data_IF_694299130354
#
_entry.id   IF_694299130354
#
_cell.length_a   1.000
_cell.length_b   1.000
_cell.length_c   1.000
_cell.angle_alpha   90.00
_cell.angle_beta   90.00
_cell.angle_gamma   90.00
#
_symmetry.space_group_name_H-M   'P 1'
#
loop_
_entity.id
_entity.type
_entity.pdbx_description
1 polymer ?
#
# COMPACT_ATOMS: atom_id res chain seq x y z
N UNK A 1 27.19 6.37 -10.24
CA UNK A 1 25.59 5.78 -10.79
C UNK A 1 24.85 5.75 -9.49
N UNK A 2 24.01 6.99 -9.32
CA UNK A 2 22.86 6.89 -8.63
C UNK A 2 21.73 6.37 -9.35
N UNK A 3 21.20 5.41 -8.52
CA UNK A 3 19.96 4.73 -8.46
C UNK A 3 18.95 5.46 -8.72
N UNK A 4 18.61 5.83 -9.93
CA UNK A 4 17.36 6.70 -10.71
C UNK A 4 16.11 5.88 -9.97
N UNK A 5 15.60 5.99 -8.43
CA UNK A 5 14.17 5.17 -7.98
C UNK A 5 12.97 5.88 -8.11
N UNK A 6 12.49 5.19 -9.43
CA UNK A 6 10.76 5.94 -9.52
C UNK A 6 10.37 5.59 -8.96
N UNK A 7 9.70 6.79 -8.33
CA UNK A 7 8.33 7.33 -7.26
C UNK A 7 7.23 7.30 -7.94
N UNK A 8 6.47 6.56 -7.29
CA UNK A 8 4.68 7.14 -7.52
C UNK A 8 4.23 7.55 -6.32
N UNK A 9 3.41 8.75 -6.56
CA UNK A 9 2.70 9.86 -5.50
C UNK A 9 1.28 9.66 -5.74
N UNK A 10 0.70 10.23 -4.95
CA UNK A 10 -1.36 10.41 -5.30
C UNK A 10 -1.26 11.70 -5.62
N UNK A 11 -2.03 12.20 -6.38
CA UNK A 11 -2.61 13.36 -6.41
C UNK A 11 -3.44 14.32 -5.61
N UNK A 12 -2.97 14.76 -4.74
CA UNK A 12 -4.18 15.00 -3.86
C UNK A 12 -5.11 16.40 -4.22
N UNK A 13 -4.07 17.15 -4.81
CA UNK A 13 -4.73 18.86 -5.23
C UNK A 13 -4.11 18.58 -7.04
N UNK A 14 -4.90 19.07 -7.83
CA UNK A 14 -5.03 19.36 -9.20
C UNK A 14 -3.83 20.16 -9.38
N UNK A 15 -2.73 20.01 -10.41
CA UNK A 15 -1.41 20.30 -10.75
C UNK A 15 -1.07 20.47 -11.92
N UNK A 16 -0.55 21.25 -12.87
CA UNK A 16 -0.11 21.09 -14.08
C UNK A 16 1.82 21.11 -13.48
N UNK A 17 1.85 20.01 -14.12
CA UNK A 17 3.40 19.46 -14.44
C UNK A 17 4.11 20.72 -15.19
N UNK A 18 5.39 21.37 -14.60
CA UNK A 18 6.24 22.39 -15.43
C UNK A 18 7.38 22.03 -16.00
N UNK A 19 7.75 20.22 -16.08
CA UNK A 19 8.75 19.64 -16.83
C UNK A 19 7.83 18.51 -17.90
N UNK A 20 6.95 18.19 -17.80
CA UNK A 20 5.85 17.21 -18.37
C UNK A 20 4.87 18.02 -19.47
N UNK A 21 4.41 19.54 -18.68
CA UNK A 21 3.59 19.87 -19.20
C UNK A 21 1.99 19.25 -19.10
N UNK A 22 1.76 18.49 -18.13
CA UNK A 22 0.96 17.59 -17.66
C UNK A 22 -0.28 18.36 -16.78
N UNK A 23 -1.36 17.65 -16.91
CA UNK A 23 -2.64 18.12 -16.42
C UNK A 23 -2.68 16.91 -15.24
N UNK A 24 -2.04 16.77 -14.30
CA UNK A 24 -2.79 16.08 -13.14
C UNK A 24 -3.61 16.75 -12.49
N UNK A 25 -5.28 15.42 -11.97
CA UNK A 25 -6.18 15.76 -11.86
C UNK A 25 -5.95 14.77 -10.28
N UNK A 26 -6.92 15.71 -8.97
CA UNK A 26 -7.01 14.67 -8.30
C UNK A 26 -7.24 13.54 -8.20
N UNK A 27 -6.53 12.40 -7.60
CA UNK A 27 -6.95 10.86 -7.71
C UNK A 27 -5.93 10.20 -8.51
N UNK A 28 -4.79 11.23 -9.49
CA UNK A 28 -4.21 10.41 -10.46
C UNK A 28 -2.98 10.22 -9.90
N UNK A 29 -2.04 9.32 -10.45
CA UNK A 29 -0.91 8.94 -10.03
C UNK A 29 0.30 9.87 -10.63
N UNK A 30 1.34 10.58 -10.14
CA UNK A 30 2.16 11.61 -10.19
C UNK A 30 3.54 10.42 -10.21
N UNK A 31 4.26 10.39 -11.43
CA UNK A 31 5.61 9.38 -11.31
C UNK A 31 6.48 9.64 -11.53
N UNK A 32 7.92 10.32 -10.82
CA UNK A 32 8.81 11.00 -11.14
C UNK A 32 10.43 10.28 -10.39
N UNK A 33 11.22 10.46 -10.76
CA UNK A 33 12.82 10.20 -10.25
C UNK A 33 13.62 11.66 -9.29
N UNK A 34 12.53 12.57 -9.49
CA UNK A 34 12.92 13.95 -8.93
C UNK A 34 12.75 13.87 -7.44
N UNK A 35 13.84 13.64 -6.42
CA UNK A 35 13.12 13.71 -5.28
C UNK A 35 12.86 15.16 -4.59
N UNK A 36 13.77 16.26 -5.25
CA UNK A 36 12.96 17.42 -4.58
C UNK A 36 12.19 17.76 -5.02
N UNK A 37 11.57 17.53 -6.55
CA UNK A 37 10.34 17.92 -6.64
C UNK A 37 9.33 17.30 -6.15
N UNK A 38 9.55 16.08 -6.11
CA UNK A 38 8.56 15.25 -4.39
C UNK A 38 8.45 15.99 -3.51
N UNK A 39 9.25 16.44 -2.82
CA UNK A 39 9.32 17.19 -1.74
C UNK A 39 8.59 18.10 -1.65
N UNK A 40 8.75 19.19 -2.80
CA UNK A 40 7.99 20.57 -3.14
C UNK A 40 6.98 20.27 -3.33
N UNK A 41 6.18 19.10 -4.30
CA UNK A 41 4.74 19.13 -4.35
C UNK A 41 4.35 18.46 -2.94
N UNK A 42 5.26 17.72 -2.16
CA UNK A 42 4.10 17.05 -1.14
C UNK A 42 4.03 18.34 0.20
N UNK A 43 5.17 19.04 0.33
CA UNK A 43 5.62 20.43 1.12
C UNK A 43 4.06 21.53 0.50
N UNK A 44 3.76 21.37 -0.84
CA UNK A 44 2.87 22.76 -1.03
C UNK A 44 1.29 21.76 -1.52
N UNK A 45 1.34 20.70 -1.00
CA UNK A 45 -0.39 20.19 -0.64
C UNK A 45 -0.34 19.37 -1.95
N UNK A 46 0.73 19.33 -3.22
CA UNK A 46 -0.25 18.40 -4.52
C UNK A 46 -0.49 17.18 -4.29
N UNK A 47 0.62 16.67 -3.54
CA UNK A 47 0.98 15.03 -3.80
C UNK A 47 0.90 14.56 -2.44
N UNK A 48 0.50 13.51 -2.14
CA UNK A 48 0.20 12.59 -1.19
C UNK A 48 1.53 12.45 -0.18
N UNK A 49 1.94 12.06 1.32
CA UNK A 49 2.85 12.14 1.83
C UNK A 49 3.31 10.86 2.14
N UNK A 50 2.61 9.64 1.44
CA UNK A 50 2.81 8.78 1.41
C UNK A 50 3.09 8.48 0.09
N UNK A 51 4.44 7.35 -0.33
CA UNK A 51 3.80 6.78 -1.92
C UNK A 51 2.91 6.23 -1.91
N UNK A 52 2.37 6.09 -3.67
CA UNK A 52 1.54 5.05 -3.70
C UNK A 52 2.06 3.66 -3.68
N UNK A 53 2.64 3.25 -2.86
CA UNK A 53 3.23 1.59 -3.17
C UNK A 53 1.65 0.83 -3.02
N UNK A 54 1.38 0.20 -4.32
CA UNK A 54 0.39 -0.77 -3.98
C UNK A 54 1.02 -1.79 -3.09
N UNK A 55 1.99 -1.83 -1.96
CA UNK A 55 1.56 -2.30 -0.80
C UNK A 55 0.84 -2.16 0.02
N UNK A 56 -0.62 -2.97 -0.26
CA UNK A 56 -1.47 -3.44 0.55
C UNK A 56 -0.41 -4.86 1.62
N UNK A 57 -0.28 -4.65 2.34
CA UNK A 57 0.16 -6.27 2.86
C UNK A 57 -0.37 -7.23 2.92
N UNK A 58 -0.51 -7.92 2.30
CA UNK A 58 -1.43 -9.12 2.12
C UNK A 58 -1.57 -9.31 3.70
N UNK A 59 -1.62 -9.13 4.66
CA UNK A 59 -2.10 -9.55 5.86
C UNK A 59 -2.71 -10.82 5.83
N UNK A 60 -2.79 -11.80 5.71
CA UNK A 60 -3.58 -13.08 5.62
C UNK A 60 -4.60 -12.76 6.73
N UNK A 61 -5.61 -12.06 6.46
CA UNK A 61 -6.86 -11.93 7.39
C UNK A 61 -7.39 -13.34 7.51
N UNK A 62 -8.08 -13.87 8.27
CA UNK A 62 -8.33 -15.00 9.18
C UNK A 62 -10.68 -14.44 9.16
N UNK A 63 -11.07 -15.15 8.10
CA UNK A 63 -12.27 -14.55 7.66
C UNK A 63 -13.26 -15.53 8.26
N UNK A 64 -14.15 -14.72 9.21
CA UNK A 64 -15.25 -14.77 10.22
C UNK A 64 -16.36 -15.67 9.24
N UNK A 65 -15.96 -16.75 9.24
CA UNK A 65 -17.39 -17.91 8.81
C UNK A 65 -18.71 -18.24 8.96
N UNK A 66 -18.84 -17.57 10.29
CA UNK A 66 -19.74 -17.45 11.21
C UNK A 66 -19.95 -18.80 12.47
N UNK A 67 -20.67 -18.78 13.36
CA UNK A 67 -21.00 -19.39 14.49
C UNK A 67 -19.40 -19.19 15.41
N UNK A 68 -18.72 -18.38 15.21
CA UNK A 68 -17.71 -18.26 16.10
C UNK A 68 -16.30 -18.99 15.23
N UNK A 69 -16.63 -19.32 14.34
CA UNK A 69 -15.60 -20.29 13.36
C UNK A 69 -14.76 -19.26 12.25
N UNK A 70 -13.57 -19.33 12.41
CA UNK A 70 -12.83 -18.31 11.39
C UNK A 70 -11.91 -19.16 10.37
N UNK A 71 -11.88 -18.84 9.03
CA UNK A 71 -10.87 -19.33 7.97
C UNK A 71 -10.38 -18.99 7.68
N UNK A 72 -8.95 -19.64 7.82
CA UNK A 72 -7.14 -19.38 7.32
C UNK A 72 -6.90 -19.31 6.33
N UNK A 73 -5.95 -18.40 5.61
CA UNK A 73 -5.56 -18.53 3.85
C UNK A 73 -5.58 -20.06 3.90
N UNK A 74 -4.64 -20.66 4.43
CA UNK A 74 -4.86 -22.25 4.08
C UNK A 74 -5.96 -23.19 3.80
N UNK A 75 -7.03 -22.83 4.21
CA UNK A 75 -8.81 -23.13 3.75
C UNK A 75 -9.07 -23.68 5.31
N UNK A 76 -7.99 -23.89 6.40
CA UNK A 76 -8.39 -24.38 7.47
C UNK A 76 -9.30 -23.82 8.45
N UNK A 77 -10.60 -24.28 8.97
CA UNK A 77 -11.32 -24.20 9.88
C UNK A 77 -11.48 -23.90 11.41
N UNK A 78 -10.73 -22.59 12.12
CA UNK A 78 -11.06 -22.78 13.63
C UNK A 78 -11.52 -21.98 14.13
N UNK A 79 -12.14 -22.67 15.30
CA UNK A 79 -12.92 -22.10 16.16
C UNK A 79 -12.52 -21.04 17.38
N UNK A 80 -12.98 -19.68 16.87
CA UNK A 80 -12.45 -18.96 18.40
C UNK A 80 -11.46 -17.99 17.42
N UNK A 81 -11.18 -16.54 17.94
CA UNK A 81 -10.53 -16.00 17.00
C UNK A 81 -9.16 -15.58 17.27
N UNK A 82 -9.27 -15.86 18.97
CA UNK A 82 -7.65 -16.52 19.14
C UNK A 82 -7.24 -17.44 19.10
N UNK A 83 -7.82 -18.43 18.42
CA UNK A 83 -7.43 -20.24 17.89
C UNK A 83 -6.98 -20.15 16.83
N UNK A 84 -7.30 -18.83 16.00
CA UNK A 84 -7.68 -18.79 14.63
C UNK A 84 -6.33 -17.63 14.18
N UNK A 85 -5.98 -16.65 15.34
CA UNK A 85 -4.88 -15.76 14.94
C UNK A 85 -3.86 -16.63 15.01
N UNK A 86 -3.67 -17.23 16.24
CA UNK A 86 -2.79 -18.25 17.08
C UNK A 86 -2.23 -19.50 15.57
N UNK A 87 -3.03 -19.95 15.18
CA UNK A 87 -3.32 -20.77 13.68
C UNK A 87 -2.62 -19.85 12.90
N UNK A 88 -2.94 -18.49 12.59
CA UNK A 88 -2.50 -18.07 11.43
C UNK A 88 -0.40 -17.73 11.32
N UNK A 89 -0.47 -17.24 12.93
CA UNK A 89 0.91 -16.93 13.36
C UNK A 89 1.72 -18.23 13.24
N UNK A 90 1.07 -19.51 13.17
CA UNK A 90 1.92 -20.55 12.98
C UNK A 90 2.28 -21.11 11.65
N UNK A 91 0.98 -20.57 11.00
CA UNK A 91 0.91 -21.08 9.38
C UNK A 91 1.83 -19.38 8.53
N UNK A 92 2.21 -19.16 9.16
CA UNK A 92 3.41 -17.70 8.44
C UNK A 92 4.36 -18.51 8.52
N UNK A 93 5.13 -19.53 8.06
CA UNK A 93 6.28 -20.26 8.38
C UNK A 93 7.16 -19.17 7.12
N UNK A 94 7.97 -18.71 8.07
CA UNK A 94 9.36 -18.52 7.85
C UNK A 94 9.84 -18.73 6.74
N UNK A 95 9.93 -18.12 5.43
CA UNK A 95 10.34 -18.65 4.10
C UNK A 95 11.89 -19.59 4.24
N UNK A 96 11.69 -20.59 3.94
CA UNK A 96 12.86 -21.34 3.76
C UNK A 96 13.48 -21.54 2.24
#
# INVERSE_FOLDING_TARGET
>A
MSEKKMQEFKVITAFRDKFSYVHYSVGESYKTDDQERVEFLQKEGFLETEPVSDYKPVVPEIVHVGGGYYELPNGEKVKGKEAALKALEELEPVGE
#
